data_IF_119035916348
#
_entry.id   IF_119035916348
#
_cell.length_a   1.000
_cell.length_b   1.000
_cell.length_c   1.000
_cell.angle_alpha   90.00
_cell.angle_beta   90.00
_cell.angle_gamma   90.00
#
_symmetry.space_group_name_H-M   'P 1'
#
loop_
_entity.id
_entity.type
_entity.pdbx_description
1 polymer ?
#
# COMPACT_ATOMS: atom_id res chain seq x y z
N UNK A 1 36.80 2.53 15.51
CA UNK A 1 35.11 2.27 15.44
C UNK A 1 34.45 3.01 15.13
N UNK A 2 33.83 3.20 13.77
CA UNK A 2 32.78 4.38 13.14
C UNK A 2 31.37 4.61 14.05
N UNK A 3 31.29 5.61 14.50
CA UNK A 3 29.79 5.69 14.99
C UNK A 3 29.19 5.77 13.40
N UNK A 4 28.37 4.68 13.91
CA UNK A 4 27.64 4.83 12.93
C UNK A 4 25.97 5.87 13.77
N UNK A 5 26.13 7.00 13.23
CA UNK A 5 25.02 8.09 13.46
C UNK A 5 24.10 7.75 12.97
N UNK A 6 22.72 7.16 14.35
CA UNK A 6 21.45 6.60 13.88
C UNK A 6 20.68 7.75 12.93
N UNK A 7 20.70 7.39 11.85
CA UNK A 7 19.74 8.24 10.66
C UNK A 7 18.57 8.15 10.95
N UNK A 8 18.45 9.83 12.00
CA UNK A 8 16.74 9.87 12.34
C UNK A 8 15.45 9.43 11.35
N UNK A 9 14.71 8.87 11.18
CA UNK A 9 13.47 8.54 10.51
C UNK A 9 12.41 9.80 11.05
N UNK A 10 12.76 10.31 9.59
CA UNK A 10 12.05 12.03 9.53
C UNK A 10 10.85 11.68 8.62
N UNK A 11 9.81 10.92 9.32
CA UNK A 11 8.57 10.70 8.10
C UNK A 11 7.99 11.63 7.47
N UNK A 12 7.95 11.84 6.42
CA UNK A 12 7.25 13.09 5.25
C UNK A 12 6.01 13.03 5.37
N UNK A 13 5.61 14.22 5.60
CA UNK A 13 3.78 14.62 5.47
C UNK A 13 3.45 14.09 4.31
N UNK A 14 2.35 13.47 4.44
CA UNK A 14 1.94 13.49 3.43
C UNK A 14 0.20 14.06 2.91
N UNK A 15 -0.33 14.37 1.94
CA UNK A 15 -1.59 14.82 1.74
C UNK A 15 -2.20 14.24 2.19
N UNK A 16 -2.99 14.23 3.61
CA UNK A 16 -4.48 14.13 3.77
C UNK A 16 -5.52 14.08 3.68
N UNK A 17 -6.33 13.51 2.41
CA UNK A 17 -7.70 13.89 1.98
C UNK A 17 -8.82 12.96 2.88
N UNK A 18 -9.91 13.49 3.08
CA UNK A 18 -11.04 12.90 3.51
C UNK A 18 -11.21 11.82 2.51
N UNK A 19 -11.90 10.37 2.82
CA UNK A 19 -12.31 9.15 2.01
C UNK A 19 -13.43 9.61 1.06
N UNK A 20 -14.53 10.60 1.97
CA UNK A 20 -15.72 11.27 1.14
C UNK A 20 -15.72 12.29 0.07
N UNK A 21 -14.17 12.81 -0.14
CA UNK A 21 -13.33 14.07 -1.12
C UNK A 21 -13.18 13.27 -2.19
N UNK A 22 -12.56 11.59 -2.05
CA UNK A 22 -12.01 10.80 -3.21
C UNK A 22 -12.58 10.15 -4.24
N UNK A 23 -12.41 10.22 -5.41
CA UNK A 23 -13.25 8.90 -6.21
C UNK A 23 -12.48 7.51 -5.94
N UNK A 24 -13.28 7.02 -5.60
CA UNK A 24 -12.76 5.84 -4.97
C UNK A 24 -13.74 4.39 -6.53
N UNK A 25 -13.35 3.54 -6.72
CA UNK A 25 -13.90 2.10 -7.76
C UNK A 25 -14.72 1.28 -7.02
N UNK A 26 -16.04 1.21 -7.41
CA UNK A 26 -17.04 0.88 -6.89
C UNK A 26 -16.56 -0.56 -5.84
N UNK A 27 -15.63 -1.13 -6.39
CA UNK A 27 -14.93 -2.29 -5.40
C UNK A 27 -14.31 -1.91 -3.98
N UNK A 28 -13.81 -0.58 -4.36
CA UNK A 28 -13.19 -0.12 -3.08
C UNK A 28 -14.39 0.39 -1.61
N UNK A 29 -15.47 0.57 -2.31
CA UNK A 29 -16.60 0.39 -1.77
C UNK A 29 -16.65 -0.63 -0.32
N UNK A 30 -16.59 -1.68 -0.76
CA UNK A 30 -16.94 -2.81 -0.19
C UNK A 30 -16.02 -3.03 1.02
N UNK A 31 -14.30 -2.66 0.73
CA UNK A 31 -13.25 -2.50 2.04
C UNK A 31 -13.90 -1.55 3.18
N UNK A 32 -13.51 -2.21 4.60
CA UNK A 32 -13.38 -0.76 5.11
C UNK A 32 -12.45 0.24 5.41
N UNK A 33 -12.83 1.83 4.67
CA UNK A 33 -11.68 2.67 4.72
C UNK A 33 -11.18 3.26 5.44
N UNK A 34 -10.76 4.00 5.65
CA UNK A 34 -9.64 4.88 6.83
C UNK A 34 -10.62 6.00 6.30
N UNK A 35 -10.46 6.54 7.55
CA UNK A 35 -11.13 8.20 7.31
C UNK A 35 -10.25 9.06 6.37
N UNK A 36 -9.35 8.96 6.00
CA UNK A 36 -8.50 9.75 5.45
C UNK A 36 -7.96 8.49 4.39
N UNK A 37 -7.28 9.01 3.18
CA UNK A 37 -6.39 8.33 2.36
C UNK A 37 -4.92 9.44 2.59
N UNK A 38 -3.54 8.88 2.18
CA UNK A 38 -2.72 10.04 2.44
C UNK A 38 -1.96 9.92 1.05
N UNK A 39 -1.79 11.25 0.00
CA UNK A 39 -1.06 11.52 -1.03
C UNK A 39 0.02 11.68 -1.14
N UNK A 40 0.69 12.12 -1.86
CA UNK A 40 2.07 12.65 -2.12
C UNK A 40 2.19 13.69 -2.29
N UNK A 41 1.03 14.04 -3.33
CA UNK A 41 0.24 15.70 -3.77
C UNK A 41 -0.92 15.63 -3.52
N UNK A 42 -1.41 17.30 -3.83
CA UNK A 42 -3.24 17.22 -3.80
C UNK A 42 -3.42 17.03 -5.12
N UNK A 43 -2.28 16.55 -6.06
CA UNK A 43 -2.95 16.26 -7.71
C UNK A 43 -2.84 15.24 -8.04
N UNK A 44 -2.84 14.19 -7.13
CA UNK A 44 -2.98 12.66 -7.33
C UNK A 44 -4.17 12.06 -6.88
N UNK A 45 -4.85 12.75 -5.94
CA UNK A 45 -6.23 11.99 -5.90
C UNK A 45 -7.38 13.05 -7.35
N UNK A 46 -8.78 12.45 -7.22
CA UNK A 46 -9.25 12.42 -8.17
C UNK A 46 -10.75 12.77 -6.96
N UNK A 47 -11.79 14.36 -7.55
CA UNK A 47 -12.83 14.48 -6.28
C UNK A 47 -13.41 13.40 -6.41
N UNK A 48 -14.20 13.16 -5.48
CA UNK A 48 -15.30 12.80 -5.43
C UNK A 48 -16.02 13.21 -6.64
N UNK A 49 -17.25 12.15 -7.04
CA UNK A 49 -18.50 12.14 -8.63
C UNK A 49 -17.18 12.50 -9.88
N UNK A 50 -16.50 12.58 -9.52
CA UNK A 50 -15.45 12.17 -11.04
C UNK A 50 -15.73 11.07 -11.64
N UNK A 51 -16.32 11.21 -12.89
CA UNK A 51 -16.45 9.75 -13.49
C UNK A 51 -14.95 8.93 -14.00
N UNK A 52 -15.13 7.62 -13.04
CA UNK A 52 -14.12 6.19 -13.50
C UNK A 52 -14.77 5.66 -14.35
N UNK A 53 -13.94 6.04 -15.67
CA UNK A 53 -14.07 4.51 -16.86
C UNK A 53 -13.37 3.35 -15.95
N UNK A 54 -13.78 2.29 -17.31
CA UNK A 54 -13.17 1.10 -17.40
C UNK A 54 -11.71 1.05 -17.61
N UNK A 55 -11.17 2.10 -17.94
CA UNK A 55 -9.61 1.75 -18.58
C UNK A 55 -9.03 2.17 -16.89
N UNK A 56 -10.07 2.46 -15.91
CA UNK A 56 -9.28 2.37 -14.55
C UNK A 56 -9.06 1.09 -13.83
N UNK A 57 -8.93 0.10 -14.88
CA UNK A 57 -8.43 -1.34 -14.55
C UNK A 57 -6.67 -0.98 -14.46
N UNK A 58 -5.84 0.11 -14.96
CA UNK A 58 -5.13 -0.08 -15.04
C UNK A 58 -4.55 1.10 -13.61
N UNK A 59 -5.41 1.50 -13.30
CA UNK A 59 -5.13 2.99 -12.05
C UNK A 59 -5.14 2.17 -10.59
N UNK A 60 -4.93 3.06 -9.68
CA UNK A 60 -5.19 2.48 -8.67
C UNK A 60 -6.53 2.60 -8.08
N UNK A 61 -7.09 1.61 -6.98
CA UNK A 61 -8.59 1.87 -7.03
C UNK A 61 -9.11 3.27 -5.92
N UNK A 62 -8.25 3.76 -5.76
CA UNK A 62 -8.34 4.87 -5.03
C UNK A 62 -7.72 6.62 -5.69
N UNK A 63 -7.90 7.21 -5.97
CA UNK A 63 -7.23 8.46 -7.01
C UNK A 63 -7.09 7.87 -8.77
N UNK A 64 -7.43 8.89 -9.19
CA UNK A 64 -7.44 8.20 -11.02
C UNK A 64 -6.22 8.82 -11.58
N UNK A 65 -5.22 9.30 -10.62
CA UNK A 65 -3.86 9.55 -11.31
C UNK A 65 -2.58 8.88 -10.79
N UNK A 66 -2.74 8.45 -10.03
CA UNK A 66 -1.70 7.30 -9.27
C UNK A 66 -1.39 6.45 -10.51
N UNK A 67 -0.20 5.81 -10.88
CA UNK A 67 0.66 5.08 -11.46
C UNK A 67 0.39 3.95 -11.43
N UNK A 68 -0.70 2.51 -11.57
CA UNK A 68 -0.91 1.40 -11.65
C UNK A 68 -0.42 0.75 -10.00
N UNK A 69 -1.54 0.32 -9.63
CA UNK A 69 -1.30 -0.66 -8.61
C UNK A 69 -1.39 -2.12 -8.54
N UNK A 70 -0.19 -2.84 -9.10
CA UNK A 70 0.17 -4.00 -10.18
C UNK A 70 -0.50 -4.85 -9.00
N UNK A 71 -0.48 -4.98 -7.85
CA UNK A 71 -1.48 -6.25 -6.96
C UNK A 71 -2.67 -6.40 -7.18
N UNK A 72 -3.62 -4.83 -7.74
CA UNK A 72 -4.77 -5.12 -8.15
C UNK A 72 -5.59 -4.90 -6.80
N UNK A 73 -4.94 -5.29 -5.50
CA UNK A 73 -5.67 -5.58 -4.02
C UNK A 73 -5.40 -4.70 -2.65
N UNK A 74 -6.05 -3.52 -2.19
CA UNK A 74 -5.95 -2.83 -1.05
C UNK A 74 -6.15 -3.55 0.21
N UNK A 75 -5.38 -2.96 1.33
CA UNK A 75 -5.28 -3.19 2.47
C UNK A 75 -6.30 -3.41 3.03
N UNK A 76 -7.00 -4.30 3.83
CA UNK A 76 -8.37 -4.28 4.66
C UNK A 76 -7.55 -3.86 6.06
N UNK A 77 -8.40 -2.26 6.60
CA UNK A 77 -7.76 -1.53 7.35
C UNK A 77 -8.24 -2.58 9.08
N UNK A 78 -9.73 -2.76 8.73
CA UNK A 78 -9.80 -3.44 9.55
C UNK A 78 -9.36 -4.77 9.88
N UNK A 79 -8.67 -5.72 9.39
CA UNK A 79 -8.22 -6.78 9.32
C UNK A 79 -6.91 -6.57 9.71
N UNK A 80 -5.87 -5.53 10.06
CA UNK A 80 -5.08 -4.79 10.40
C UNK A 80 -5.09 -4.48 12.39
N UNK A 81 -6.18 -3.73 12.43
CA UNK A 81 -6.78 -3.06 13.40
C UNK A 81 -6.84 -4.45 14.48
N UNK A 82 -7.29 -5.67 13.95
CA UNK A 82 -7.50 -7.14 14.69
C UNK A 82 -5.99 -7.60 14.71
N UNK A 83 -4.97 -7.13 14.61
CA UNK A 83 -3.29 -7.93 14.51
C UNK A 83 -3.18 -9.16 13.81
N UNK A 84 -4.36 -8.83 12.56
CA UNK A 84 -3.92 -9.84 11.32
C UNK A 84 -3.06 -9.17 10.24
N UNK A 85 -2.68 -9.99 9.27
CA UNK A 85 -2.25 -9.13 7.88
C UNK A 85 -3.53 -8.71 7.00
N UNK A 86 -3.18 -7.51 7.10
CA UNK A 86 -4.49 -6.74 6.20
C UNK A 86 -4.57 -7.37 4.57
N UNK A 87 -4.17 -8.07 4.10
CA UNK A 87 -4.10 -9.00 3.11
C UNK A 87 -4.88 -10.56 2.97
N UNK A 88 -5.13 -10.99 4.50
CA UNK A 88 -5.58 -11.96 4.75
C UNK A 88 -6.82 -12.54 4.17
N UNK A 89 -6.74 -13.84 4.00
CA UNK A 89 -8.79 -13.96 3.59
C UNK A 89 -8.57 -13.87 2.72
N UNK A 90 -8.51 -14.57 1.29
CA UNK A 90 -8.44 -14.49 -0.01
C UNK A 90 -10.17 -15.14 -0.57
N UNK A 91 -10.99 -15.85 0.04
CA UNK A 91 -11.52 -16.77 -0.30
C UNK A 91 -12.71 -16.85 0.00
N UNK A 92 -13.27 -15.75 0.47
CA UNK A 92 -14.64 -15.80 0.21
C UNK A 92 -15.54 -14.14 0.44
N UNK A 93 -14.81 -13.52 -0.14
CA UNK A 93 -15.40 -11.58 -0.80
C UNK A 93 -14.56 -11.22 -1.08
N UNK A 94 -13.75 -11.50 -1.97
CA UNK A 94 -12.73 -10.90 -3.13
C UNK A 94 -13.73 -10.40 -4.29
N UNK A 95 -13.92 -9.09 -3.86
CA UNK A 95 -15.23 -7.87 -5.01
C UNK A 95 -13.58 -7.30 -5.60
N UNK A 96 -12.54 -7.61 -5.35
CA UNK A 96 -11.64 -6.73 -6.27
C UNK A 96 -10.90 -7.45 -7.13
N UNK A 97 -11.27 -7.30 -8.21
CA UNK A 97 -10.81 -8.24 -9.93
C UNK A 97 -8.99 -7.91 -9.91
N UNK A 98 -8.40 -8.54 -9.80
CA UNK A 98 -6.69 -8.53 -9.67
C UNK A 98 -7.15 -8.93 -11.40
N UNK A 99 -6.43 -8.40 -12.15
CA UNK A 99 -6.39 -8.91 -13.73
C UNK A 99 -5.80 -10.34 -14.11
N UNK A 100 -5.74 -10.94 -14.88
CA UNK A 100 -5.56 -12.57 -14.30
C UNK A 100 -4.15 -12.23 -14.67
N UNK A 101 -3.82 -11.62 -15.86
CA UNK A 101 -2.11 -11.36 -16.25
C UNK A 101 -1.04 -11.22 -14.80
N UNK A 102 -1.46 -10.45 -13.48
CA UNK A 102 -1.25 -10.03 -12.13
C UNK A 102 -1.27 -10.76 -10.82
N UNK A 103 -2.70 -11.74 -11.22
CA UNK A 103 -2.88 -12.86 -9.75
C UNK A 103 -1.58 -13.83 -9.46
N UNK A 104 -0.52 -14.06 -10.37
CA UNK A 104 0.76 -14.30 -9.73
C UNK A 104 1.38 -14.16 -8.75
N UNK A 105 1.26 -12.58 -9.15
CA UNK A 105 2.00 -11.01 -7.85
C UNK A 105 0.89 -11.14 -6.56
N UNK A 106 0.02 -11.81 -6.25
CA UNK A 106 -1.04 -11.67 -5.42
C UNK A 106 0.14 -12.26 -3.95
N UNK A 107 0.42 -13.07 -3.56
CA UNK A 107 1.18 -13.59 -2.68
C UNK A 107 2.46 -11.92 -2.08
N UNK A 108 2.85 -11.58 -3.15
CA UNK A 108 3.93 -10.28 -2.08
C UNK A 108 3.35 -9.77 -1.37
N UNK A 109 2.20 -8.79 -1.77
CA UNK A 109 1.75 -8.01 -0.40
C UNK A 109 1.34 -8.19 1.05
N UNK A 110 0.90 -9.68 1.28
CA UNK A 110 0.93 -9.93 2.22
C UNK A 110 2.69 -10.25 3.03
N UNK A 111 3.77 -10.50 1.80
CA UNK A 111 5.09 -10.49 2.44
C UNK A 111 5.39 -9.54 3.08
N UNK A 112 5.05 -8.00 2.11
CA UNK A 112 5.52 -6.72 2.00
C UNK A 112 5.01 -6.85 3.54
N UNK A 113 3.98 -7.04 4.07
CA UNK A 113 3.31 -6.53 5.14
C UNK A 113 4.00 -7.11 6.55
N UNK A 114 4.32 -8.78 5.85
CA UNK A 114 4.33 -9.17 7.33
C UNK A 114 6.36 -8.98 7.85
N UNK A 115 7.14 -8.11 6.32
CA UNK A 115 8.18 -7.70 6.17
C UNK A 115 8.57 -6.40 7.39
N UNK A 116 7.84 -5.77 6.31
CA UNK A 116 7.67 -4.35 7.17
C UNK A 116 6.97 -4.19 8.85
N UNK A 117 5.82 -4.95 9.51
CA UNK A 117 5.42 -4.91 10.59
C UNK A 117 6.16 -5.66 11.82
N UNK A 118 6.86 -6.25 11.04
CA UNK A 118 7.71 -6.97 11.96
C UNK A 118 9.22 -6.29 12.49
N UNK A 119 9.28 -4.98 11.53
CA UNK A 119 10.54 -4.57 11.67
C UNK A 119 10.46 -3.51 12.84
N UNK A 120 11.32 -3.26 13.91
CA UNK A 120 11.31 -2.15 14.54
C UNK A 120 12.47 -1.42 14.49
N UNK A 121 13.11 -1.05 13.16
CA UNK A 121 13.27 -0.06 12.57
C UNK A 121 12.90 0.25 11.58
N UNK A 122 12.91 1.91 10.57
CA UNK A 122 12.58 1.76 9.13
C UNK A 122 13.19 0.93 8.32
N UNK A 123 12.53 0.40 7.41
CA UNK A 123 13.54 -0.03 6.37
C UNK A 123 13.76 -0.18 5.39
N UNK A 124 15.18 0.29 4.02
CA UNK A 124 14.60 0.73 2.79
C UNK A 124 13.61 -0.38 1.99
N UNK A 125 13.48 0.34 1.22
CA UNK A 125 12.57 -0.24 0.39
C UNK A 125 13.44 -1.66 -0.73
N UNK A 126 14.77 -1.49 -0.93
CA UNK A 126 15.41 -2.66 -1.10
C UNK A 126 15.27 -3.86 -0.43
N UNK A 127 15.91 -3.20 1.00
CA UNK A 127 15.81 -4.86 2.31
C UNK A 127 14.56 -4.86 2.09
N UNK A 128 13.28 -4.51 1.95
CA UNK A 128 11.83 -5.33 2.07
C UNK A 128 11.86 -6.14 0.42
N UNK A 129 12.28 -5.50 -0.43
CA UNK A 129 12.48 -6.39 -1.55
C UNK A 129 13.41 -7.42 -1.47
N UNK A 130 14.11 -7.50 -1.00
CA UNK A 130 15.18 -8.67 -0.62
C UNK A 130 14.82 -9.61 0.33
N UNK A 131 14.12 -9.06 1.12
CA UNK A 131 13.58 -9.85 2.18
C UNK A 131 12.38 -10.85 1.66
N UNK A 132 11.14 -9.94 1.04
CA UNK A 132 10.34 -10.86 0.17
C UNK A 132 10.97 -11.34 -1.11
N UNK A 133 11.50 -11.27 -1.75
CA UNK A 133 12.37 -12.13 -2.82
C UNK A 133 12.95 -13.24 -2.29
N UNK A 134 13.70 -13.53 -1.33
CA UNK A 134 13.93 -14.37 -0.50
C UNK A 134 12.93 -15.89 0.27
N UNK A 135 11.56 -15.05 0.09
CA UNK A 135 10.08 -15.90 0.41
C UNK A 135 9.37 -16.60 -1.02
N UNK A 136 9.99 -16.30 -1.72
CA UNK A 136 9.62 -16.43 -2.95
C UNK A 136 10.48 -16.37 -4.74
N UNK A 137 11.56 -17.01 -4.53
CA UNK A 137 12.65 -17.05 -5.13
C UNK A 137 12.18 -17.29 -6.41
N UNK A 138 11.27 -17.78 -7.45
CA UNK A 138 10.71 -17.70 -8.42
C UNK A 138 9.94 -16.70 -9.06
N UNK A 139 9.29 -16.60 -8.18
CA UNK A 139 8.40 -14.70 -8.22
C UNK A 139 9.39 -13.49 -8.35
N UNK A 140 10.47 -13.67 -7.60
CA UNK A 140 11.13 -12.68 -7.74
C UNK A 140 12.12 -12.71 -9.20
N UNK A 141 11.94 -13.54 -9.88
CA UNK A 141 12.88 -13.67 -11.14
C UNK A 141 11.77 -12.68 -12.58
N UNK A 142 10.15 -12.58 -12.39
CA UNK A 142 9.26 -12.18 -13.12
C UNK A 142 9.40 -10.86 -12.90
N UNK A 143 9.52 -9.89 -13.87
CA UNK A 143 9.41 -8.71 -14.59
C UNK A 143 8.98 -7.29 -13.63
N UNK A 144 7.69 -7.86 -13.00
CA UNK A 144 6.93 -6.96 -12.00
C UNK A 144 7.02 -7.50 -10.77
N UNK A 145 8.07 -8.16 -10.50
CA UNK A 145 8.00 -8.69 -8.72
C UNK A 145 8.03 -6.91 -8.04
N UNK A 146 9.60 -6.71 -8.71
CA UNK A 146 9.61 -5.28 -7.37
C UNK A 146 8.46 -4.27 -7.99
N UNK A 147 7.74 -4.04 -8.79
CA UNK A 147 6.86 -3.52 -9.22
C UNK A 147 6.04 -3.62 -8.15
N UNK A 148 5.60 -4.78 -7.55
CA UNK A 148 4.35 -5.02 -6.82
C UNK A 148 4.97 -5.07 -5.69
N UNK A 149 6.20 -5.09 -4.85
CA UNK A 149 6.47 -4.88 -4.15
C UNK A 149 6.59 -3.27 -3.86
N UNK A 150 6.80 -2.38 -4.60
CA UNK A 150 7.16 -1.00 -4.57
C UNK A 150 5.75 -0.75 -4.30
N UNK A 151 4.66 -0.40 -5.66
CA UNK A 151 3.13 -0.40 -5.57
C UNK A 151 2.76 -1.08 -4.07
N UNK A 152 2.92 -2.06 -3.25
CA UNK A 152 2.22 -2.42 -2.14
C UNK A 152 2.64 -1.15 -1.13
N UNK A 153 3.96 -1.28 -0.96
CA UNK A 153 4.28 0.27 -0.18
C UNK A 153 3.73 1.32 -0.21
N UNK A 154 3.07 1.88 -1.47
CA UNK A 154 2.41 2.90 -1.46
C UNK A 154 1.70 2.52 -1.01
N UNK A 155 0.25 1.93 -1.36
CA UNK A 155 -0.64 1.50 -0.65
C UNK A 155 -0.58 1.10 0.86
N UNK A 156 0.27 0.74 1.34
CA UNK A 156 0.24 0.59 2.80
C UNK A 156 0.55 2.45 3.36
N UNK A 157 1.04 2.84 2.79
CA UNK A 157 0.97 4.23 3.19
C UNK A 157 0.57 4.96 2.55
N UNK A 158 -1.06 5.47 1.65
CA UNK A 158 -1.76 5.49 1.14
C UNK A 158 -3.01 5.11 2.51
N UNK A 159 -3.01 4.28 2.74
CA UNK A 159 -4.23 3.81 4.18
C UNK A 159 -3.19 4.05 5.57
N UNK A 160 -2.46 4.82 5.54
CA UNK A 160 -1.99 5.21 7.17
C UNK A 160 -1.72 4.06 8.02
N UNK A 161 -1.41 2.67 7.12
CA UNK A 161 -0.70 1.45 7.43
C UNK A 161 0.99 1.80 7.69
N UNK A 162 1.67 2.14 6.39
CA UNK A 162 3.03 2.77 6.47
C UNK A 162 3.07 4.33 6.57
N UNK A 163 4.23 4.24 6.98
CA UNK A 163 4.97 6.06 6.83
C UNK A 163 6.36 5.92 5.62
N UNK A 164 6.87 6.62 5.06
CA UNK A 164 7.88 7.07 4.13
C UNK A 164 8.81 8.22 4.64
N UNK A 165 10.18 8.08 4.63
CA UNK A 165 10.82 9.10 4.45
C UNK A 165 11.09 10.08 3.57
N UNK A 166 10.32 9.65 2.50
CA UNK A 166 10.28 10.93 1.21
C UNK A 166 9.51 10.93 0.28
N UNK A 167 8.63 11.80 -0.29
CA UNK A 167 7.49 11.76 -1.13
C UNK A 167 8.01 10.84 -1.96
N UNK A 168 9.17 11.36 -2.98
CA UNK A 168 9.29 9.95 -4.46
C UNK A 168 10.08 8.74 -4.28
N UNK A 169 9.36 7.52 -3.94
CA UNK A 169 10.07 6.65 -3.73
C UNK A 169 10.85 6.17 -4.58
N UNK A 170 12.27 6.10 -3.91
CA UNK A 170 13.50 5.65 -4.70
C UNK A 170 13.63 4.11 -3.76
N UNK A 171 13.88 3.45 -4.62
CA UNK A 171 14.05 1.65 -4.03
C UNK A 171 15.16 1.56 -3.39
N UNK A 172 16.43 2.46 -3.38
CA UNK A 172 18.03 2.18 -2.96
C UNK A 172 17.91 3.25 -1.34
N UNK A 173 17.02 4.26 -1.09
CA UNK A 173 16.82 5.09 -0.47
C UNK A 173 16.05 5.65 0.55
N UNK A 174 14.47 5.36 0.16
CA UNK A 174 13.59 5.90 0.57
C UNK A 174 13.25 4.48 1.79
N UNK A 175 13.06 5.09 3.35
CA UNK A 175 12.58 3.86 4.60
C UNK A 175 11.58 4.16 4.52
N UNK A 176 10.83 2.64 4.67
CA UNK A 176 9.62 2.61 5.59
C UNK A 176 9.79 1.54 6.54
N UNK A 177 8.66 2.40 7.17
CA UNK A 177 8.06 1.88 8.92
C UNK A 177 6.96 1.42 8.96
N UNK A 178 6.21 0.34 9.24
CA UNK A 178 4.60 0.03 9.81
C UNK A 178 4.40 1.34 10.73
N UNK A 179 3.08 2.10 10.75
CA UNK A 179 2.12 2.56 11.94
C UNK A 179 1.69 1.29 12.72
N UNK A 180 0.95 2.04 13.79
CA UNK A 180 0.38 1.17 14.83
C UNK A 180 -1.57 1.54 14.11
N UNK A 181 -1.89 0.25 13.87
CA UNK A 181 -2.79 0.05 12.94
C UNK A 181 -4.39 0.52 13.93
N UNK A 182 -4.22 0.23 14.99
CA UNK A 182 -5.12 0.65 15.67
C UNK A 182 -5.05 2.66 16.02
N UNK A 183 -4.49 3.02 15.92
CA UNK A 183 -4.50 4.38 15.16
C UNK A 183 -5.39 5.02 14.26
N UNK A 184 -5.09 4.17 13.32
CA UNK A 184 -6.48 4.39 11.97
C UNK A 184 -7.99 4.64 11.92
N UNK A 185 -8.15 5.40 12.08
CA UNK A 185 -9.89 5.72 11.84
C UNK A 185 -10.59 5.14 11.13
N UNK A 186 -11.18 4.64 10.84
CA UNK A 186 -12.47 3.42 9.80
C UNK A 186 -13.48 4.47 9.59
N UNK A 187 -14.07 4.96 8.26
CA UNK A 187 -15.69 5.27 8.51
C UNK A 187 -16.29 4.11 8.57
N UNK A 188 -17.35 4.98 9.47
CA UNK A 188 -18.44 3.92 9.84
C UNK A 188 -19.01 3.09 8.66
N UNK A 189 -19.43 1.83 8.55
CA UNK A 189 -20.42 1.41 7.32
C UNK A 189 -21.94 2.16 7.90
N UNK A 190 -22.20 2.33 6.71
CA UNK A 190 -23.93 2.94 6.44
C UNK A 190 -24.33 1.33 6.54
#
# INVERSE_FOLDING_TARGET
MSDVKSVEFKAVELVAVESAKVAMQPRMNKLPKPVYFYFDTAEQYLPHGTEIDDEFLYNHQVGGKAKSSYIGRMPNVELAKSGKNPYADISNTDTVVTLESYRHLLPVAPQVWEVLSKSKTPLLACEIMQAVAKKNADMSKLKWFNEAVRSTLIDLCMFGLAKRDTVKVNVSRTRFQATDPKAIEIVAKA
#
